data_IF_996892853274
#
_entry.id   IF_996892853274
#
_cell.length_a   1.000
_cell.length_b   1.000
_cell.length_c   1.000
_cell.angle_alpha   90.00
_cell.angle_beta   90.00
_cell.angle_gamma   90.00
#
_symmetry.space_group_name_H-M   'P 1'
#
loop_
_entity.id
_entity.type
_entity.pdbx_description
1 polymer ?
#
# COMPACT_ATOMS: atom_id res chain seq x y z
N UNK A 1 56.19 55.84 -19.12
CA UNK A 1 55.64 55.38 -20.48
C UNK A 1 55.71 54.75 -21.29
N UNK A 2 55.01 54.09 -21.59
CA UNK A 2 54.53 53.06 -22.67
C UNK A 2 52.91 52.62 -22.63
N UNK A 3 52.27 52.93 -23.77
CA UNK A 3 50.89 52.61 -24.09
C UNK A 3 50.63 51.50 -24.02
N UNK A 4 49.58 50.69 -23.79
CA UNK A 4 48.33 50.29 -24.23
C UNK A 4 46.97 49.97 -23.87
N UNK A 5 46.58 50.52 -25.34
CA UNK A 5 44.74 50.49 -25.89
C UNK A 5 44.10 49.71 -25.40
N UNK A 6 43.00 49.57 -25.24
CA UNK A 6 41.29 48.91 -25.37
C UNK A 6 41.33 47.94 -26.44
N UNK A 7 40.70 47.33 -25.36
CA UNK A 7 39.54 46.55 -25.99
C UNK A 7 38.36 45.67 -25.13
N UNK A 8 37.06 46.71 -24.92
CA UNK A 8 35.34 46.45 -24.50
C UNK A 8 34.80 45.30 -25.37
N UNK A 9 34.55 44.35 -24.96
CA UNK A 9 33.56 43.63 -25.72
C UNK A 9 31.77 43.51 -25.07
N UNK A 10 31.12 43.87 -25.32
CA UNK A 10 29.77 44.17 -24.82
C UNK A 10 28.80 42.62 -24.70
N UNK A 11 27.88 42.27 -24.35
CA UNK A 11 27.12 41.52 -24.14
C UNK A 11 26.57 40.62 -25.28
N UNK A 12 26.43 39.39 -25.72
CA UNK A 12 25.35 38.29 -26.54
C UNK A 12 24.14 38.30 -26.30
N UNK A 13 23.67 38.26 -26.76
CA UNK A 13 21.70 37.91 -26.34
C UNK A 13 21.87 36.71 -26.39
N UNK A 14 20.86 35.72 -25.70
CA UNK A 14 19.31 35.36 -25.74
C UNK A 14 19.55 34.37 -26.59
N UNK A 15 18.99 32.94 -26.12
CA UNK A 15 18.79 32.19 -27.55
C UNK A 15 17.82 31.08 -26.47
N UNK A 16 16.25 31.13 -26.68
CA UNK A 16 15.69 30.58 -27.41
C UNK A 16 15.51 29.19 -26.70
N UNK A 17 14.41 29.15 -25.85
CA UNK A 17 13.57 27.99 -25.41
C UNK A 17 13.31 27.22 -26.50
N UNK A 18 13.73 25.60 -26.78
CA UNK A 18 13.58 24.74 -27.81
C UNK A 18 12.34 23.78 -26.39
N UNK A 19 10.85 23.80 -27.20
CA UNK A 19 10.17 22.98 -26.76
C UNK A 19 10.60 21.44 -27.45
N UNK A 20 10.40 20.40 -26.47
CA UNK A 20 10.83 19.18 -27.41
C UNK A 20 9.46 18.36 -27.29
N UNK A 21 8.57 18.63 -28.19
CA UNK A 21 7.49 17.91 -28.52
C UNK A 21 7.49 16.72 -29.06
N UNK A 22 7.43 16.15 -28.20
CA UNK A 22 7.81 14.45 -28.23
C UNK A 22 6.11 13.85 -28.98
N UNK A 23 6.35 13.89 -30.15
CA UNK A 23 5.31 12.87 -30.87
C UNK A 23 5.07 11.50 -30.63
N UNK A 24 3.78 11.51 -30.19
CA UNK A 24 3.41 9.93 -30.23
C UNK A 24 3.09 9.34 -31.13
N UNK A 25 3.48 8.11 -31.35
CA UNK A 25 2.92 7.55 -32.76
C UNK A 25 1.82 6.85 -32.52
N UNK A 26 0.56 7.54 -33.60
CA UNK A 26 -0.58 7.25 -34.02
C UNK A 26 -0.46 5.68 -34.70
N UNK A 27 -0.99 4.88 -33.97
CA UNK A 27 -1.30 3.57 -34.61
C UNK A 27 -2.47 3.52 -34.97
N UNK A 28 -2.45 3.42 -36.49
CA UNK A 28 -4.12 3.54 -37.28
C UNK A 28 -4.94 2.38 -36.75
N UNK A 29 -6.36 3.07 -37.16
CA UNK A 29 -7.41 2.01 -37.52
C UNK A 29 -7.27 1.06 -38.36
N UNK A 30 -7.66 0.17 -37.98
CA UNK A 30 -7.51 -0.82 -39.23
C UNK A 30 -8.85 -1.22 -39.21
N UNK A 31 -10.22 -0.85 -39.48
CA UNK A 31 -11.69 -1.45 -39.40
C UNK A 31 -11.85 -2.31 -40.73
N UNK A 32 -11.28 -2.87 -40.33
CA UNK A 32 -11.89 -4.27 -41.13
C UNK A 32 -13.47 -5.32 -41.29
N UNK A 33 -14.24 -4.29 -41.83
CA UNK A 33 -15.25 -5.09 -42.14
C UNK A 33 -15.26 -6.57 -42.42
N UNK A 34 -15.81 -7.64 -41.58
CA UNK A 34 -16.34 -8.77 -42.37
C UNK A 34 -17.78 -9.02 -41.96
N UNK A 35 -18.33 -9.60 -42.94
CA UNK A 35 -19.82 -9.49 -43.08
C UNK A 35 -20.13 -10.74 -42.59
N UNK A 36 -21.54 -10.45 -42.12
CA UNK A 36 -22.28 -11.69 -41.72
C UNK A 36 -22.29 -13.00 -42.11
N UNK A 37 -22.37 -14.20 -41.42
CA UNK A 37 -23.06 -15.18 -41.44
C UNK A 37 -23.94 -15.64 -40.39
N UNK A 38 -25.26 -15.83 -41.35
CA UNK A 38 -26.17 -16.34 -40.04
C UNK A 38 -25.65 -18.14 -39.88
N UNK A 39 -25.79 -18.22 -38.54
CA UNK A 39 -25.92 -19.73 -37.96
C UNK A 39 -26.58 -19.41 -37.41
N UNK A 40 -28.28 -19.88 -37.95
CA UNK A 40 -29.19 -20.72 -37.12
C UNK A 40 -29.00 -22.07 -36.96
N UNK A 41 -29.04 -22.43 -35.31
CA UNK A 41 -28.35 -23.54 -35.12
C UNK A 41 -28.95 -22.95 -33.70
N UNK A 42 -30.39 -24.01 -33.75
CA UNK A 42 -31.03 -24.57 -32.49
C UNK A 42 -30.25 -24.97 -31.23
N UNK A 43 -30.18 -25.02 -30.15
CA UNK A 43 -29.91 -26.03 -29.57
C UNK A 43 -30.32 -25.72 -27.83
N UNK A 44 -31.62 -26.58 -27.65
CA UNK A 44 -31.90 -26.80 -26.46
C UNK A 44 -31.63 -25.85 -24.68
N UNK A 45 -33.04 -24.91 -24.38
CA UNK A 45 -33.00 -25.07 -22.90
C UNK A 45 -33.08 -25.67 -21.82
N UNK A 46 -31.93 -26.39 -20.94
CA UNK A 46 -32.02 -27.11 -20.28
C UNK A 46 -32.32 -26.05 -18.67
N UNK A 47 -33.65 -26.35 -18.53
CA UNK A 47 -34.13 -25.88 -17.57
C UNK A 47 -33.66 -27.49 -16.20
N UNK A 48 -32.42 -27.24 -15.53
CA UNK A 48 -32.47 -27.85 -14.06
C UNK A 48 -32.94 -27.73 -12.91
N UNK A 49 -34.27 -28.20 -12.92
CA UNK A 49 -34.91 -27.28 -11.23
C UNK A 49 -34.29 -28.53 -10.13
N UNK A 50 -33.31 -27.80 -9.89
CA UNK A 50 -33.41 -28.62 -8.33
C UNK A 50 -34.55 -28.36 -6.85
N UNK A 51 -34.99 -28.90 -7.53
CA UNK A 51 -36.04 -28.94 -6.04
C UNK A 51 -35.52 -30.17 -4.67
N UNK A 52 -34.52 -29.56 -4.09
CA UNK A 52 -34.28 -30.35 -2.78
C UNK A 52 -35.27 -29.74 -1.34
N UNK A 53 -35.81 -30.59 -1.23
CA UNK A 53 -37.03 -30.72 -0.22
C UNK A 53 -36.39 -31.81 1.06
N UNK A 54 -36.28 -31.66 2.17
CA UNK A 54 -35.71 -32.32 2.48
C UNK A 54 -34.79 -32.27 3.55
N UNK A 55 -34.96 -31.77 5.13
CA UNK A 55 -33.50 -31.68 5.86
C UNK A 55 -34.15 -31.21 7.37
N UNK A 56 -34.63 -31.41 8.48
CA UNK A 56 -35.11 -30.72 9.50
C UNK A 56 -34.32 -30.53 10.61
N UNK A 57 -34.06 -29.92 11.43
CA UNK A 57 -33.91 -29.67 12.81
C UNK A 57 -32.13 -30.23 13.15
N UNK A 58 -31.44 -29.11 13.03
CA UNK A 58 -30.30 -28.94 14.36
C UNK A 58 -30.02 -27.46 14.79
N UNK A 59 -30.13 -27.78 16.19
CA UNK A 59 -30.38 -26.14 17.23
C UNK A 59 -29.20 -25.25 16.65
N UNK A 60 -30.16 -23.99 16.69
CA UNK A 60 -28.93 -22.34 16.90
C UNK A 60 -28.70 -22.56 18.39
N UNK A 61 -27.44 -23.35 18.81
CA UNK A 61 -26.43 -22.49 19.83
C UNK A 61 -25.94 -21.14 19.15
N UNK A 62 -26.15 -20.39 18.94
CA UNK A 62 -26.25 -18.87 18.71
C UNK A 62 -24.57 -19.00 20.14
N UNK A 63 -23.14 -18.76 19.42
CA UNK A 63 -21.96 -18.66 20.25
C UNK A 63 -22.20 -17.44 20.85
N UNK A 64 -21.56 -17.08 21.59
CA UNK A 64 -21.38 -16.03 22.91
C UNK A 64 -20.61 -15.12 22.52
N UNK A 65 -21.69 -13.79 22.03
CA UNK A 65 -20.94 -12.84 21.78
C UNK A 65 -19.44 -12.81 23.08
N UNK A 66 -18.35 -12.81 22.65
CA UNK A 66 -17.08 -11.99 23.39
C UNK A 66 -17.45 -10.60 23.83
N UNK A 67 -17.95 -10.57 25.37
CA UNK A 67 -17.53 -9.01 25.89
C UNK A 67 -16.67 -8.47 25.73
N UNK A 68 -16.40 -7.21 25.54
CA UNK A 68 -15.14 -6.54 25.20
C UNK A 68 -15.00 -5.36 24.12
N UNK A 69 -16.46 -4.54 23.83
CA UNK A 69 -16.74 -4.14 23.19
C UNK A 69 -16.43 -2.33 24.26
N UNK A 70 -15.54 -1.48 23.51
CA UNK A 70 -15.19 -0.45 24.06
C UNK A 70 -16.18 0.44 23.17
N UNK A 71 -16.83 2.09 23.57
CA UNK A 71 -18.12 2.30 23.09
C UNK A 71 -17.98 2.95 21.87
N UNK A 72 -18.82 2.35 20.93
CA UNK A 72 -19.44 3.05 19.73
C UNK A 72 -19.05 4.51 18.94
N UNK A 73 -18.18 4.19 18.62
CA UNK A 73 -17.81 5.45 17.12
C UNK A 73 -18.63 4.81 16.14
N UNK A 74 -20.05 4.62 16.02
CA UNK A 74 -20.86 4.69 14.51
C UNK A 74 -20.44 3.97 13.74
N UNK A 75 -20.23 2.73 13.67
CA UNK A 75 -20.43 0.79 12.91
C UNK A 75 -18.71 1.33 12.17
N UNK A 76 -18.45 0.05 12.47
CA UNK A 76 -16.83 -0.34 11.83
C UNK A 76 -17.36 -0.91 10.63
N UNK A 77 -17.51 -0.17 9.49
CA UNK A 77 -17.54 -0.53 8.11
C UNK A 77 -16.32 -1.54 7.56
N UNK A 78 -14.90 -1.81 7.87
CA UNK A 78 -14.76 -2.85 8.15
C UNK A 78 -15.49 -4.38 7.70
N UNK A 79 -16.22 -4.20 9.06
CA UNK A 79 -16.82 -5.67 9.35
C UNK A 79 -18.53 -5.40 8.46
N UNK A 80 -18.88 -4.47 8.53
CA UNK A 80 -20.20 -4.20 7.35
C UNK A 80 -19.69 -4.52 5.81
N UNK A 81 -18.77 -4.17 5.33
CA UNK A 81 -18.37 -4.22 4.01
C UNK A 81 -18.22 -5.72 3.81
N UNK A 82 -17.48 -6.93 4.95
CA UNK A 82 -16.99 -8.12 4.93
C UNK A 82 -18.75 -8.83 4.88
N UNK A 83 -19.69 -8.58 5.58
CA UNK A 83 -20.79 -9.10 5.80
C UNK A 83 -21.58 -8.75 4.95
N UNK A 84 -21.50 -7.81 4.08
CA UNK A 84 -22.24 -7.70 2.83
C UNK A 84 -21.48 -8.38 1.31
N UNK A 85 -20.28 -8.70 1.46
CA UNK A 85 -19.36 -9.66 1.08
C UNK A 85 -20.52 -10.74 1.08
N UNK A 86 -20.52 -11.19 2.40
CA UNK A 86 -20.56 -12.37 2.49
C UNK A 86 -21.83 -13.10 1.82
N UNK A 87 -23.16 -11.70 2.88
CA UNK A 87 -24.33 -11.77 1.97
C UNK A 87 -24.46 -12.65 0.15
N UNK A 88 -23.81 -11.15 -0.37
CA UNK A 88 -23.41 -11.67 -1.61
C UNK A 88 -23.07 -12.95 -2.45
N UNK A 89 -21.73 -13.25 -1.20
CA UNK A 89 -21.11 -14.40 -2.32
C UNK A 89 -22.34 -15.75 -2.26
N UNK A 90 -23.23 -15.80 -0.86
CA UNK A 90 -24.46 -16.87 -0.76
C UNK A 90 -25.39 -16.94 -1.51
N UNK A 91 -25.76 -15.39 -1.90
CA UNK A 91 -26.40 -15.38 -2.98
C UNK A 91 -25.91 -15.92 -4.57
N UNK A 92 -24.62 -15.64 -5.03
CA UNK A 92 -23.99 -16.36 -5.68
C UNK A 92 -23.36 -17.43 -6.14
N UNK A 93 -24.02 -18.50 -4.36
CA UNK A 93 -23.99 -20.04 -4.43
C UNK A 93 -22.55 -20.15 -4.04
N UNK A 94 -21.65 -19.34 -3.46
CA UNK A 94 -20.40 -19.44 -2.98
C UNK A 94 -20.65 -19.51 -1.56
N UNK A 95 -19.95 -20.24 -0.45
CA UNK A 95 -19.67 -20.23 0.28
C UNK A 95 -18.84 -19.16 0.98
N UNK A 96 -18.81 -18.08 2.23
CA UNK A 96 -17.94 -16.60 2.31
C UNK A 96 -18.11 -16.74 3.90
N UNK A 97 -17.11 -16.45 4.52
CA UNK A 97 -16.88 -15.88 5.98
C UNK A 97 -16.32 -14.71 5.91
N UNK A 98 -17.51 -14.07 6.39
CA UNK A 98 -17.14 -12.08 7.24
C UNK A 98 -15.74 -12.75 7.48
N UNK A 99 -14.86 -11.74 7.35
CA UNK A 99 -13.39 -11.78 8.08
C UNK A 99 -13.05 -10.62 8.14
N UNK A 100 -12.86 -9.36 9.28
CA UNK A 100 -11.75 -8.71 9.22
C UNK A 100 -10.59 -8.86 10.29
N UNK A 101 -9.47 -8.92 9.50
CA UNK A 101 -8.64 -9.19 10.16
C UNK A 101 -8.00 -8.59 11.30
N UNK A 102 -7.27 -8.89 12.37
CA UNK A 102 -7.73 -8.29 13.83
C UNK A 102 -5.86 -8.43 13.57
N UNK A 103 -5.74 -6.99 13.58
CA UNK A 103 -4.03 -6.63 14.01
C UNK A 103 -3.36 -6.94 15.03
N UNK A 104 -3.21 -8.23 15.66
CA UNK A 104 -2.55 -8.61 16.67
C UNK A 104 -1.14 -7.63 17.34
N UNK A 105 -1.23 -6.78 17.48
CA UNK A 105 0.06 -5.79 18.07
C UNK A 105 0.86 -6.46 19.14
N UNK A 106 2.33 -6.58 19.01
CA UNK A 106 3.12 -6.64 20.25
C UNK A 106 3.44 -5.60 21.07
N UNK A 107 3.97 -5.20 21.93
CA UNK A 107 3.83 -4.14 23.03
C UNK A 107 4.86 -3.48 22.28
N UNK A 108 6.52 -4.16 21.27
CA UNK A 108 7.25 -3.64 20.83
C UNK A 108 7.08 -2.64 19.33
N UNK A 109 5.52 -3.23 18.65
CA UNK A 109 4.28 -2.78 17.87
C UNK A 109 3.88 -1.26 18.40
N UNK A 110 3.18 -1.68 19.38
CA UNK A 110 2.92 -0.70 20.06
C UNK A 110 3.54 0.65 20.26
N UNK A 111 4.89 0.60 21.03
CA UNK A 111 5.94 1.54 21.38
C UNK A 111 6.13 2.04 19.83
N UNK A 112 6.70 1.11 18.78
CA UNK A 112 7.54 1.75 17.85
C UNK A 112 6.19 2.92 17.26
N UNK A 113 4.84 2.74 17.09
CA UNK A 113 3.53 3.80 16.80
C UNK A 113 3.39 4.29 17.60
N UNK A 114 3.92 4.38 18.77
CA UNK A 114 3.87 5.38 19.56
C UNK A 114 5.17 6.73 19.65
N UNK A 115 6.07 6.38 18.88
CA UNK A 115 7.09 7.36 18.56
C UNK A 115 8.17 6.93 19.96
N UNK A 116 8.59 5.85 20.19
CA UNK A 116 9.03 5.32 21.65
C UNK A 116 10.77 5.25 21.02
N UNK A 117 11.33 6.19 20.94
CA UNK A 117 12.98 6.34 20.89
C UNK A 117 13.73 5.15 20.92
N UNK A 118 13.40 5.30 22.31
CA UNK A 118 14.64 3.77 22.70
C UNK A 118 13.85 2.53 22.24
N UNK A 119 13.39 2.26 21.97
CA UNK A 119 12.36 0.58 20.70
C UNK A 119 12.67 1.05 19.19
N UNK A 120 12.58 2.40 18.90
CA UNK A 120 12.61 2.70 17.47
C UNK A 120 14.36 2.51 17.14
N UNK A 121 14.96 2.93 17.75
CA UNK A 121 16.56 3.09 18.08
C UNK A 121 17.24 2.01 18.32
N UNK A 122 16.44 0.50 18.36
CA UNK A 122 17.16 -0.38 19.13
C UNK A 122 16.73 -1.58 17.62
N UNK A 123 15.73 -1.34 17.27
CA UNK A 123 15.25 -1.55 15.45
C UNK A 123 15.74 -1.16 14.48
N UNK A 124 16.22 -0.04 14.67
CA UNK A 124 17.27 0.42 13.44
C UNK A 124 18.70 0.40 13.35
N UNK A 125 18.92 0.09 14.56
CA UNK A 125 20.29 -0.30 15.03
C UNK A 125 20.37 -2.01 14.25
N UNK A 126 19.55 -2.55 14.01
CA UNK A 126 19.51 -3.88 13.56
C UNK A 126 19.37 -3.70 12.22
N UNK A 127 18.01 -3.48 11.70
CA UNK A 127 17.65 -3.31 10.54
C UNK A 127 17.49 -2.12 9.49
N UNK A 128 18.23 -1.21 10.31
CA UNK A 128 17.82 0.21 9.56
C UNK A 128 16.16 0.65 9.14
N UNK A 129 16.28 0.45 8.02
CA UNK A 129 14.76 0.89 7.26
C UNK A 129 14.09 -0.49 6.88
N UNK A 130 14.80 -1.57 6.96
CA UNK A 130 14.34 -2.76 6.66
C UNK A 130 14.59 -3.36 4.53
N UNK A 131 15.21 -2.63 4.28
CA UNK A 131 15.34 -2.49 3.02
C UNK A 131 16.20 -3.90 2.67
N UNK A 132 17.62 -3.73 3.31
CA UNK A 132 18.24 -4.38 2.90
C UNK A 132 18.90 -5.71 4.32
N UNK A 133 17.73 -5.90 5.37
CA UNK A 133 17.80 -6.63 6.34
C UNK A 133 16.70 -7.97 6.34
N UNK A 134 16.29 -7.91 5.13
CA UNK A 134 15.66 -9.21 4.51
C UNK A 134 16.58 -10.48 4.32
N UNK A 135 17.41 -9.86 3.85
CA UNK A 135 18.07 -11.12 2.80
C UNK A 135 19.40 -11.36 4.05
N UNK A 136 19.36 -10.62 5.13
CA UNK A 136 20.66 -10.66 6.32
C UNK A 136 20.40 -11.41 7.67
N UNK A 137 18.79 -11.41 7.31
CA UNK A 137 17.98 -11.82 8.81
C UNK A 137 16.68 -12.32 8.48
N UNK A 138 16.82 -13.52 7.58
CA UNK A 138 15.28 -13.88 6.64
C UNK A 138 14.11 -14.11 7.97
N UNK A 139 14.64 -14.25 9.23
CA UNK A 139 13.74 -14.03 10.56
C UNK A 139 12.64 -13.05 10.48
N UNK A 140 13.04 -11.85 9.67
CA UNK A 140 12.82 -10.88 10.33
C UNK A 140 11.39 -10.19 8.93
N UNK A 141 11.53 -11.33 7.91
CA UNK A 141 10.35 -11.35 6.84
C UNK A 141 9.26 -11.35 7.57
N UNK A 142 9.43 -12.17 8.49
CA UNK A 142 8.08 -13.00 9.33
C UNK A 142 7.41 -11.95 10.61
N UNK A 143 8.43 -10.75 10.53
CA UNK A 143 8.20 -9.78 11.92
C UNK A 143 7.43 -8.47 11.68
N UNK A 144 6.86 -8.29 10.17
CA UNK A 144 5.48 -7.78 10.11
C UNK A 144 4.18 -7.94 11.08
N UNK A 145 3.51 -7.25 11.04
CA UNK A 145 1.90 -7.85 11.84
C UNK A 145 1.29 -8.83 11.26
N UNK A 146 1.32 -9.92 12.27
CA UNK A 146 0.69 -11.32 12.09
C UNK A 146 -0.63 -10.87 11.74
N UNK A 147 -1.07 -10.79 10.60
CA UNK A 147 -2.18 -11.53 10.16
C UNK A 147 -2.67 -12.40 10.66
N UNK A 148 -4.15 -12.34 11.47
CA UNK A 148 -4.78 -13.97 11.28
C UNK A 148 -4.78 -14.32 10.10
N UNK A 149 -4.53 -15.94 9.81
CA UNK A 149 -4.73 -16.48 8.98
C UNK A 149 -6.37 -16.12 8.32
N UNK A 150 -6.76 -15.98 6.87
CA UNK A 150 -8.11 -15.76 6.55
C UNK A 150 -8.43 -17.53 6.39
N UNK A 151 -9.73 -17.02 7.02
CA UNK A 151 -10.87 -18.15 7.06
C UNK A 151 -11.16 -18.88 6.08
N UNK A 152 -10.80 -18.22 4.66
CA UNK A 152 -11.35 -18.40 3.29
C UNK A 152 -10.53 -19.43 2.81
N UNK A 153 -8.97 -18.85 2.86
CA UNK A 153 -7.85 -19.56 2.01
C UNK A 153 -7.95 -21.05 2.27
N UNK A 154 -8.92 -22.01 2.97
CA UNK A 154 -8.60 -23.22 2.85
C UNK A 154 -9.49 -23.99 2.25
N UNK A 155 -10.95 -22.76 1.94
CA UNK A 155 -12.17 -23.17 1.09
C UNK A 155 -11.71 -22.87 -0.27
N UNK A 156 -10.40 -21.90 -0.64
CA UNK A 156 -10.35 -21.36 -2.38
C UNK A 156 -9.34 -21.88 -2.42
N UNK A 157 -8.60 -22.38 -1.80
CA UNK A 157 -7.65 -23.55 -1.95
C UNK A 157 -8.10 -24.97 -2.30
N UNK A 158 -9.13 -25.07 -1.97
CA UNK A 158 -9.81 -26.19 -2.16
C UNK A 158 -10.75 -26.37 -3.78
N UNK A 159 -10.67 -24.78 -4.47
CA UNK A 159 -11.55 -25.07 -5.40
C UNK A 159 -10.79 -25.92 -6.58
N UNK A 160 -11.29 -26.15 -7.54
CA UNK A 160 -10.80 -26.16 -9.03
C UNK A 160 -10.47 -25.13 -9.59
N UNK A 161 -9.91 -24.80 -10.81
CA UNK A 161 -9.17 -23.53 -11.64
C UNK A 161 -10.77 -23.15 -11.67
N UNK A 162 -11.34 -23.85 -12.77
CA UNK A 162 -13.02 -23.24 -13.25
C UNK A 162 -13.63 -22.58 -12.14
N UNK A 163 -13.62 -23.29 -11.21
CA UNK A 163 -14.44 -23.09 -9.44
C UNK A 163 -13.76 -21.53 -9.17
N UNK A 164 -12.93 -22.02 -8.81
CA UNK A 164 -11.98 -20.51 -8.60
C UNK A 164 -12.13 -19.32 -9.39
N UNK A 165 -11.65 -19.42 -10.31
CA UNK A 165 -12.14 -18.29 -11.76
C UNK A 165 -14.21 -18.04 -11.37
N UNK A 166 -14.53 -18.92 -11.32
CA UNK A 166 -15.77 -18.33 -11.00
C UNK A 166 -16.21 -17.41 -9.62
N UNK A 167 -15.37 -18.52 -8.38
CA UNK A 167 -15.40 -17.80 -7.01
C UNK A 167 -14.83 -16.13 -7.10
N UNK A 168 -13.56 -15.95 -7.70
CA UNK A 168 -12.85 -14.84 -8.11
C UNK A 168 -13.56 -13.21 -8.43
N UNK A 169 -14.45 -13.94 -9.61
CA UNK A 169 -15.57 -13.15 -10.36
C UNK A 169 -16.53 -12.81 -9.48
N UNK A 170 -17.38 -13.83 -8.47
CA UNK A 170 -18.28 -13.35 -7.65
C UNK A 170 -17.72 -12.32 -6.96
N UNK A 171 -16.56 -12.99 -6.10
CA UNK A 171 -16.15 -11.85 -5.12
C UNK A 171 -15.70 -10.53 -5.45
N UNK A 172 -14.93 -10.62 -6.73
CA UNK A 172 -15.12 -9.00 -7.28
C UNK A 172 -16.24 -8.36 -7.68
N UNK A 173 -17.26 -8.76 -7.59
CA UNK A 173 -18.79 -8.33 -8.09
C UNK A 173 -19.10 -7.61 -7.00
N UNK A 174 -18.84 -8.86 -5.98
CA UNK A 174 -19.59 -8.88 -4.52
C UNK A 174 -19.00 -7.53 -3.86
N UNK A 175 -17.36 -7.06 -3.34
CA UNK A 175 -16.33 -6.25 -3.04
C UNK A 175 -16.91 -5.17 -4.09
N UNK A 176 -17.11 -4.84 -4.67
CA UNK A 176 -17.43 -3.67 -5.62
C UNK A 176 -18.56 -3.24 -5.36
N UNK A 177 -19.61 -3.91 -4.98
CA UNK A 177 -21.33 -3.79 -4.65
C UNK A 177 -20.63 -2.81 -2.90
N UNK A 178 -20.47 -3.69 -2.25
CA UNK A 178 -20.15 -3.49 -0.35
C UNK A 178 -19.29 -2.14 -1.05
N UNK A 179 -18.42 -2.10 -1.79
CA UNK A 179 -17.59 -0.36 -1.70
C UNK A 179 -18.48 0.50 -1.93
N UNK A 180 -19.42 0.65 -2.96
CA UNK A 180 -20.68 1.27 -3.39
C UNK A 180 -21.52 1.54 -2.02
N UNK A 181 -21.92 0.41 -1.78
CA UNK A 181 -23.37 0.82 -0.55
C UNK A 181 -22.69 0.91 0.72
N UNK A 182 -21.90 0.59 1.14
CA UNK A 182 -21.25 0.64 2.80
C UNK A 182 -20.31 1.72 2.60
N UNK A 183 -19.56 2.04 1.87
CA UNK A 183 -18.84 3.15 2.12
C UNK A 183 -18.90 4.17 0.67
N UNK A 184 -19.94 4.05 -0.09
CA UNK A 184 -20.26 5.35 -0.98
C UNK A 184 -19.39 5.41 -1.76
N UNK A 185 -18.13 4.54 -2.18
CA UNK A 185 -16.89 4.84 -3.30
C UNK A 185 -17.75 4.76 -4.30
N UNK A 186 -17.44 5.89 -5.38
CA UNK A 186 -17.59 6.00 -6.67
C UNK A 186 -16.85 5.03 -7.83
N UNK A 187 -16.73 3.84 -7.62
CA UNK A 187 -15.91 2.82 -8.49
C UNK A 187 -16.55 1.78 -9.46
N UNK A 188 -16.51 1.82 -10.63
CA UNK A 188 -16.26 1.12 -11.89
C UNK A 188 -16.43 -0.56 -11.83
N UNK A 189 -14.60 -0.61 -11.00
CA UNK A 189 -13.95 -1.87 -11.26
C UNK A 189 -13.13 -2.14 -9.66
N UNK A 190 -13.10 -3.40 -9.81
CA UNK A 190 -12.19 -3.96 -8.22
C UNK A 190 -11.25 -2.84 -8.44
N UNK A 191 -10.19 -2.91 -9.13
CA UNK A 191 -9.34 -1.67 -9.33
C UNK A 191 -9.12 -0.69 -8.65
N UNK A 192 -10.19 0.04 -9.13
CA UNK A 192 -10.41 1.62 -8.49
C UNK A 192 -10.58 1.79 -6.91
N UNK A 193 -11.39 0.07 -6.19
CA UNK A 193 -11.20 0.83 -4.93
C UNK A 193 -9.93 0.87 -4.15
N UNK A 194 -9.15 0.01 -4.64
CA UNK A 194 -7.58 -0.02 -3.96
C UNK A 194 -6.97 1.11 -4.61
N UNK A 195 -7.17 2.15 -5.51
CA UNK A 195 -7.01 3.15 -6.26
C UNK A 195 -7.66 4.58 -5.15
N UNK A 196 -8.90 4.31 -5.10
CA UNK A 196 -9.39 5.36 -4.23
C UNK A 196 -9.14 5.39 -2.41
N UNK A 197 -8.79 3.60 -2.10
CA UNK A 197 -8.45 3.40 -0.90
C UNK A 197 -6.82 4.83 -0.39
N UNK A 198 -5.91 4.18 -1.72
CA UNK A 198 -4.78 4.88 -1.59
C UNK A 198 -5.10 6.42 -1.83
N UNK A 199 -5.82 7.15 -2.90
CA UNK A 199 -6.15 8.48 -3.15
C UNK A 199 -6.65 8.83 -1.62
N UNK A 200 -7.08 8.40 -1.07
CA UNK A 200 -8.40 8.91 0.53
C UNK A 200 -6.55 9.02 1.25
N UNK A 201 -6.47 8.10 1.69
CA UNK A 201 -5.08 7.87 2.76
C UNK A 201 -4.06 9.05 2.44
N UNK A 202 -3.57 8.78 1.15
CA UNK A 202 -2.59 9.81 1.08
C UNK A 202 -2.96 11.62 1.20
N UNK A 203 -4.75 11.97 0.60
CA UNK A 203 -4.96 12.91 1.27
C UNK A 203 -5.65 13.35 2.18
N UNK A 204 -5.49 12.37 3.03
CA UNK A 204 -5.50 12.62 4.49
C UNK A 204 -4.41 12.35 5.37
N UNK A 205 -3.29 11.69 4.81
CA UNK A 205 -2.03 12.15 5.75
C UNK A 205 -1.35 13.35 5.08
N UNK A 206 -1.35 13.78 4.03
CA UNK A 206 -1.27 15.50 3.39
C UNK A 206 -1.91 16.10 4.24
N UNK A 207 -3.36 15.94 4.43
CA UNK A 207 -3.69 17.58 5.04
C UNK A 207 -3.67 17.47 6.14
N UNK A 208 -3.20 16.37 7.03
CA UNK A 208 -3.79 16.55 8.44
C UNK A 208 -2.05 16.08 8.77
N UNK A 209 -1.36 16.04 8.64
CA UNK A 209 0.02 15.58 8.69
C UNK A 209 1.13 16.84 8.17
N UNK A 210 1.17 16.93 7.13
CA UNK A 210 1.42 18.53 6.18
C UNK A 210 0.90 19.46 6.41
N UNK A 211 -0.24 19.41 6.86
CA UNK A 211 -1.06 20.55 7.41
C UNK A 211 -0.66 21.28 8.78
N UNK A 212 -0.32 20.44 9.81
CA UNK A 212 -0.52 20.59 11.17
C UNK A 212 0.96 21.13 11.38
N UNK A 213 0.69 22.75 12.02
CA UNK A 213 1.88 23.49 11.99
C UNK A 213 3.22 23.07 13.16
N UNK A 214 2.78 22.55 14.10
CA UNK A 214 3.66 22.08 14.84
C UNK A 214 5.08 21.11 13.85
N UNK A 215 4.06 19.88 13.47
CA UNK A 215 5.22 18.49 12.73
C UNK A 215 5.85 19.46 11.48
N UNK A 216 4.91 20.55 10.79
CA UNK A 216 5.41 21.43 9.92
C UNK A 216 7.17 21.98 10.47
N UNK A 217 7.21 22.48 11.94
CA UNK A 217 8.02 23.03 12.17
C UNK A 217 9.39 22.49 12.76
N UNK A 218 9.01 20.44 13.45
CA UNK A 218 9.43 19.66 13.69
C UNK A 218 10.37 19.17 12.50
N UNK A 219 9.83 19.11 11.41
CA UNK A 219 10.00 18.53 9.96
C UNK A 219 11.57 19.60 9.52
N UNK A 220 10.93 20.22 9.84
CA UNK A 220 12.72 21.83 9.64
C UNK A 220 13.49 21.31 9.88
N UNK A 221 13.46 21.55 11.44
CA UNK A 221 14.17 20.92 12.70
C UNK A 221 14.93 20.25 11.79
N UNK A 222 14.29 18.93 12.01
CA UNK A 222 14.56 17.57 11.40
C UNK A 222 15.72 17.36 10.04
N UNK A 223 14.85 18.13 9.30
CA UNK A 223 15.73 18.15 7.81
C UNK A 223 16.82 18.98 8.08
N UNK A 224 17.09 20.38 8.77
CA UNK A 224 18.37 21.17 8.73
C UNK A 224 19.43 20.36 9.31
N UNK A 225 19.24 19.66 10.71
CA UNK A 225 19.82 18.46 10.98
C UNK A 225 20.65 17.44 10.09
N UNK A 226 19.50 16.36 9.38
CA UNK A 226 20.21 15.93 8.30
C UNK A 226 20.87 16.57 7.46
N UNK A 227 20.76 17.88 6.80
CA UNK A 227 21.32 18.87 5.75
C UNK A 227 22.79 19.01 5.94
N UNK A 228 22.88 18.79 7.87
CA UNK A 228 24.26 19.74 8.52
C UNK A 228 24.64 18.34 8.70
N UNK A 229 24.36 16.97 8.48
CA UNK A 229 25.08 15.57 8.20
C UNK A 229 25.25 15.19 6.91
N UNK A 230 25.12 15.90 6.13
CA UNK A 230 25.67 15.81 4.56
C UNK A 230 24.37 15.13 3.50
N UNK A 231 23.29 14.71 4.32
CA UNK A 231 22.34 13.96 3.86
C UNK A 231 21.33 14.99 2.72
N UNK A 232 20.83 14.59 1.67
CA UNK A 232 20.22 15.30 0.49
C UNK A 232 18.84 15.45 1.05
N UNK A 233 18.40 16.57 1.40
CA UNK A 233 16.98 16.91 1.92
C UNK A 233 16.22 17.39 0.31
N UNK A 234 14.96 16.84 -0.34
CA UNK A 234 14.12 17.21 -1.54
C UNK A 234 12.70 17.99 -1.20
N UNK A 235 12.49 17.47 0.26
CA UNK A 235 11.11 18.21 1.09
C UNK A 235 11.04 17.99 2.55
N UNK A 236 10.96 19.76 2.71
CA UNK A 236 10.46 19.33 4.31
C UNK A 236 9.35 18.91 4.58
N UNK A 237 8.28 18.83 3.80
CA UNK A 237 7.13 18.68 4.53
C UNK A 237 6.82 16.91 5.58
N UNK A 238 6.28 16.98 6.31
CA UNK A 238 6.65 15.92 7.45
C UNK A 238 5.69 14.46 6.77
N UNK A 239 5.22 14.41 5.96
CA UNK A 239 5.14 13.00 5.06
C UNK A 239 5.98 12.75 4.01
N UNK A 240 6.95 13.43 3.62
CA UNK A 240 7.98 13.41 3.03
C UNK A 240 9.36 13.09 3.53
N UNK A 241 9.43 13.72 4.62
CA UNK A 241 10.75 13.96 5.34
C UNK A 241 11.11 12.37 6.06
N UNK A 242 10.17 11.92 6.89
CA UNK A 242 9.95 10.69 6.81
C UNK A 242 10.36 9.41 6.23
N UNK A 243 9.83 9.68 5.18
CA UNK A 243 10.00 8.13 4.20
C UNK A 243 11.38 8.23 3.50
N UNK A 244 11.97 9.77 4.11
CA UNK A 244 13.12 9.89 2.71
C UNK A 244 14.13 8.59 3.24
N UNK A 245 14.85 8.15 3.80
CA UNK A 245 15.85 7.63 3.92
C UNK A 245 14.89 6.27 3.45
N UNK A 246 14.14 5.24 3.83
CA UNK A 246 13.36 4.10 3.41
C UNK A 246 13.03 4.49 2.02
N UNK A 247 12.64 5.42 1.16
CA UNK A 247 12.95 5.23 -0.12
C UNK A 247 14.14 5.41 -0.91
N UNK A 248 15.08 6.37 -0.09
CA UNK A 248 16.51 5.89 -0.86
C UNK A 248 16.96 4.82 -0.52
N UNK A 249 16.94 3.89 0.20
CA UNK A 249 17.20 2.38 0.32
C UNK A 249 16.53 1.50 -0.80
N UNK A 250 14.83 1.76 -0.75
CA UNK A 250 13.92 0.82 -1.45
C UNK A 250 15.12 1.50 -3.28
N UNK A 251 14.95 2.43 -3.61
CA UNK A 251 15.49 2.54 -4.93
C UNK A 251 16.70 1.84 -4.90
N UNK A 252 18.01 1.92 -4.20
CA UNK A 252 19.35 1.83 -3.92
C UNK A 252 19.02 -0.16 -4.17
N UNK A 253 17.93 -1.02 -3.75
CA UNK A 253 17.92 -2.10 -3.43
C UNK A 253 17.33 -2.33 -5.00
N UNK A 254 16.16 -1.77 -5.63
CA UNK A 254 15.97 -1.87 -6.83
C UNK A 254 17.14 -2.01 -7.88
N UNK A 255 17.92 -0.81 -8.07
CA UNK A 255 19.02 -0.96 -9.13
C UNK A 255 20.00 -2.12 -8.59
N UNK A 256 20.10 -2.28 -7.16
CA UNK A 256 21.21 -3.49 -7.10
C UNK A 256 20.83 -4.60 -7.66
N UNK A 257 19.41 -5.13 -7.86
CA UNK A 257 18.18 -6.15 -8.14
C UNK A 257 18.31 -5.84 -9.59
N UNK A 258 18.08 -5.06 -10.10
CA UNK A 258 17.88 -4.69 -11.83
C UNK A 258 16.12 -4.86 -11.68
N UNK A 259 15.39 -4.39 -10.65
CA UNK A 259 14.02 -4.01 -10.67
C UNK A 259 13.47 -2.70 -11.16
N UNK A 260 14.22 -1.87 -11.96
CA UNK A 260 14.23 -0.47 -12.38
C UNK A 260 13.06 -0.36 -13.61
N UNK A 261 12.57 -1.97 -14.14
CA UNK A 261 11.73 -1.82 -15.47
C UNK A 261 10.64 -2.66 -14.67
N UNK A 262 10.12 -2.53 -13.52
CA UNK A 262 9.01 -2.78 -13.29
C UNK A 262 9.08 -3.85 -12.50
N UNK A 263 7.47 -4.80 -11.90
CA UNK A 263 8.11 -6.14 -11.46
C UNK A 263 8.53 -7.32 -12.05
N UNK A 264 9.81 -7.84 -11.27
CA UNK A 264 10.45 -8.83 -12.01
C UNK A 264 9.90 -9.79 -12.18
N UNK A 265 9.82 -10.81 -13.81
CA UNK A 265 8.62 -12.32 -14.09
C UNK A 265 9.45 -12.75 -12.99
N UNK A 266 8.49 -13.76 -12.26
CA UNK A 266 8.35 -14.83 -11.69
C UNK A 266 10.10 -15.70 -11.71
N UNK A 267 10.91 -15.50 -10.65
CA UNK A 267 12.25 -15.89 -10.75
C UNK A 267 13.08 -15.09 -11.45
N UNK A 268 12.71 -13.77 -12.39
CA UNK A 268 13.94 -12.87 -12.89
C UNK A 268 14.39 -11.90 -11.88
N UNK A 269 15.37 -11.83 -10.85
CA UNK A 269 15.92 -11.16 -10.17
C UNK A 269 16.77 -10.97 -9.94
N UNK A 270 18.19 -10.25 -9.68
CA UNK A 270 19.30 -10.55 -9.07
C UNK A 270 18.86 -11.06 -7.67
N UNK A 271 19.45 -12.23 -6.74
CA UNK A 271 19.33 -12.02 -5.30
C UNK A 271 20.86 -11.48 -4.90
N UNK A 272 20.68 -10.95 -3.55
CA UNK A 272 21.99 -10.69 -3.16
C UNK A 272 21.84 -11.94 -2.08
N UNK A 273 23.18 -11.72 -1.91
CA UNK A 273 23.38 -12.99 -0.58
C UNK A 273 23.36 -12.04 0.52
N UNK A 274 23.48 -12.89 1.81
CA UNK A 274 23.33 -12.17 2.56
C UNK A 274 24.86 -11.50 3.34
N UNK A 275 25.82 -11.86 2.49
CA UNK A 275 27.21 -11.04 2.49
C UNK A 275 27.50 -9.90 1.79
N UNK A 276 26.44 -10.10 0.75
CA UNK A 276 26.30 -8.22 -0.20
C UNK A 276 25.66 -7.44 0.40
N UNK A 277 24.24 -8.28 0.55
CA UNK A 277 23.38 -7.08 1.67
C UNK A 277 24.16 -6.95 2.63
N UNK A 278 24.50 -7.25 3.46
CA UNK A 278 25.26 -6.92 4.97
C UNK A 278 25.87 -5.23 4.76
N UNK A 279 26.77 -5.15 3.78
CA UNK A 279 27.40 -4.38 3.14
C UNK A 279 26.43 -2.84 2.83
N UNK A 280 25.31 -3.09 2.11
CA UNK A 280 23.89 -1.79 2.26
C UNK A 280 23.29 -1.92 3.64
N UNK A 281 22.98 -3.03 4.54
CA UNK A 281 22.29 -2.68 5.64
C UNK A 281 23.35 -1.90 6.50
N UNK A 282 24.56 -2.18 6.38
CA UNK A 282 25.38 -1.52 7.47
C UNK A 282 25.37 0.37 7.16
N UNK A 283 25.22 0.55 5.65
CA UNK A 283 25.71 2.15 5.28
C UNK A 283 23.64 2.52 5.77
N UNK A 284 22.55 1.58 5.83
CA UNK A 284 20.80 1.99 5.63
C UNK A 284 21.29 2.37 7.32
N UNK A 285 21.73 1.25 8.55
CA UNK A 285 21.66 1.64 9.74
C UNK A 285 22.37 2.92 9.67
N UNK A 286 23.53 2.91 9.37
CA UNK A 286 23.90 4.61 9.84
C UNK A 286 22.86 5.69 9.34
N UNK A 287 22.91 5.76 7.97
CA UNK A 287 21.54 6.51 7.80
C UNK A 287 20.20 6.18 8.75
N UNK A 288 19.39 5.42 8.96
CA UNK A 288 18.68 5.30 9.72
C UNK A 288 18.56 5.68 11.33
N UNK A 289 19.73 5.85 11.86
CA UNK A 289 20.17 5.98 13.16
C UNK A 289 20.29 7.49 13.25
N UNK A 290 21.17 8.35 12.21
CA UNK A 290 21.60 9.72 11.56
C UNK A 290 20.02 10.46 11.71
N UNK A 291 19.16 10.02 11.06
CA UNK A 291 17.99 10.33 11.05
C UNK A 291 16.94 10.02 12.24
N UNK A 292 17.20 8.75 12.81
CA UNK A 292 16.12 8.92 14.05
C UNK A 292 16.94 9.91 15.17
N UNK A 293 18.02 10.04 15.03
CA UNK A 293 18.45 11.33 16.02
C UNK A 293 18.26 12.45 15.67
N UNK A 294 18.39 13.30 14.69
CA UNK A 294 17.74 14.33 13.67
C UNK A 294 16.32 14.55 13.86
N UNK A 295 15.36 13.23 14.07
CA UNK A 295 14.49 13.34 13.95
C UNK A 295 13.41 13.01 14.99
N UNK A 296 14.24 12.88 16.26
CA UNK A 296 14.07 12.64 17.71
C UNK A 296 12.40 13.27 18.11
N UNK A 297 12.39 14.37 18.26
CA UNK A 297 11.24 14.93 18.93
C UNK A 297 10.24 15.10 17.16
N UNK A 298 10.55 15.10 16.24
CA UNK A 298 9.96 14.76 14.93
C UNK A 298 9.04 13.73 15.00
N UNK A 299 9.38 12.22 15.57
CA UNK A 299 8.71 11.08 15.54
C UNK A 299 8.17 10.71 16.45
N UNK A 300 8.41 11.40 17.73
CA UNK A 300 7.37 11.33 18.83
C UNK A 300 6.16 12.12 18.61
N UNK A 301 6.10 13.06 17.80
CA UNK A 301 5.17 13.96 17.34
C UNK A 301 4.41 13.32 16.33
N UNK A 302 5.18 12.81 15.17
CA UNK A 302 4.26 12.37 14.17
C UNK A 302 3.57 10.50 13.97
N UNK A 303 4.66 10.07 14.65
CA UNK A 303 3.64 8.74 14.88
C UNK A 303 2.49 8.30 15.61
N UNK A 304 2.39 8.82 16.51
CA UNK A 304 1.10 8.68 16.79
C UNK A 304 0.14 9.27 16.00
N UNK A 305 0.48 10.56 15.88
CA UNK A 305 -0.68 11.15 14.43
C UNK A 305 -1.00 10.56 13.50
N UNK A 306 0.20 9.72 12.50
CA UNK A 306 0.29 9.35 11.94
C UNK A 306 -0.78 7.80 11.52
N UNK A 307 -0.49 7.13 13.16
CA UNK A 307 -1.39 5.97 13.60
C UNK A 307 -2.58 6.01 13.72
N UNK A 308 -3.14 7.24 14.43
CA UNK A 308 -4.20 7.76 14.63
C UNK A 308 -5.04 8.24 12.83
N UNK A 309 -4.55 8.83 12.35
CA UNK A 309 -4.83 9.04 10.73
C UNK A 309 -5.31 7.48 10.15
N UNK A 310 -3.99 6.65 9.96
CA UNK A 310 -4.18 5.39 9.89
C UNK A 310 -5.81 4.38 9.90
N UNK A 311 -5.41 4.49 11.45
CA UNK A 311 -6.97 3.40 11.83
C UNK A 311 -8.08 4.14 11.56
N UNK A 312 -8.13 6.01 11.46
CA UNK A 312 -9.62 6.79 10.95
C UNK A 312 -10.07 5.82 9.62
N UNK A 313 -8.99 6.07 8.54
CA UNK A 313 -9.11 5.94 7.25
C UNK A 313 -9.46 4.26 7.01
N UNK A 314 -8.77 3.28 7.70
CA UNK A 314 -8.94 1.75 8.05
C UNK A 314 -10.45 1.84 8.30
N UNK A 315 -10.94 2.25 9.43
CA UNK A 315 -12.23 2.46 9.91
C UNK A 315 -13.45 3.21 9.40
N UNK A 316 -13.11 3.88 8.30
CA UNK A 316 -14.15 4.78 7.16
C UNK A 316 -13.94 4.17 5.87
N UNK A 317 -12.63 3.65 5.55
CA UNK A 317 -12.62 3.02 4.01
C UNK A 317 -12.42 1.55 3.87
N UNK A 318 -12.57 1.03 4.87
CA UNK A 318 -12.03 -0.49 4.76
C UNK A 318 -10.96 -1.09 4.47
N UNK A 319 -9.66 0.06 4.49
CA UNK A 319 -8.40 -0.28 3.32
C UNK A 319 -7.59 -1.44 4.37
N UNK A 320 -7.05 -2.64 3.75
CA UNK A 320 -5.93 -3.56 4.40
C UNK A 320 -5.00 -3.46 5.06
N UNK A 321 -4.66 -3.44 5.68
CA UNK A 321 -2.97 -3.37 6.49
C UNK A 321 -2.42 -3.83 5.67
N UNK A 322 -1.58 -2.94 4.79
CA UNK A 322 -0.57 -3.78 3.81
C UNK A 322 -0.53 -3.24 2.75
N UNK A 323 -1.65 -3.01 2.15
CA UNK A 323 -1.94 -1.92 0.91
C UNK A 323 -0.78 -0.07 0.58
N UNK A 324 -0.47 0.05 1.41
CA UNK A 324 -0.14 1.46 1.68
C UNK A 324 1.72 1.33 2.39
N UNK A 325 2.31 0.22 1.56
CA UNK A 325 3.67 0.45 2.55
C UNK A 325 4.92 1.14 1.21
#
# INVERSE_FOLDING_TARGET
MVSRRSRAAAPAADRGVRQAASALPRSERSTRFMSARLYTGILALSLAVLAGCGGQGEQNTAAPAGEGASPDSGQNKPRLVQDHVAACMKEQGFKYISYTPSDVKTEEDRKMESGDYETMKKYRSKYGYGSFAFEVYPEHRDSGARRSPNPNDKMTGSLSAAQRTAYDKAHNACSLSAAKSVLGMKVSKYDDILKEQVAVMTGMRQRILDGDPNLVQLAQKFGDCMKAKGYEITSMKPTNIVGRGASTFIQERSKVLGLDDGPPEEGEGKKLSPTQARAYLAKEIKDALDDLECGKDFYAAYTPKETEVFDQVRQDYSVESGIIW
#
